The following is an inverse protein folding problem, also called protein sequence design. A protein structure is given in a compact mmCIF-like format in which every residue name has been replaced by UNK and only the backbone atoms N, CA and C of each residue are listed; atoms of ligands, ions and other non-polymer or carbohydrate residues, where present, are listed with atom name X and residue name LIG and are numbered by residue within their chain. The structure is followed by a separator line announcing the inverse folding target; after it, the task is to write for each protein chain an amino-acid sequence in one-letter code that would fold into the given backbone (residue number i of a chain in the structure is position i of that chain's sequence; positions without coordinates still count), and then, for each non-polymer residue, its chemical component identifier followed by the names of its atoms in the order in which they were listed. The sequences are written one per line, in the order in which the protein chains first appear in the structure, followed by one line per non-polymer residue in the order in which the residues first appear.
data_IF_627678589108
#
_entry.id   IF_627678589108
#
_cell.length_a   1.000
_cell.length_b   1.000
_cell.length_c   1.000
_cell.angle_alpha   90.00
_cell.angle_beta   90.00
_cell.angle_gamma   90.00
#
_symmetry.space_group_name_H-M   'P 1'
#
loop_
_entity.id
_entity.type
_entity.pdbx_description
1 polymer ?
#
# COMPACT_ATOMS: atom_id res chain seq x y z
N UNK A 1 9.78 -40.15 1.42
CA UNK A 1 10.10 -39.11 1.39
C UNK A 1 11.11 -37.70 1.09
N UNK A 2 10.23 -37.47 0.54
CA UNK A 2 10.84 -36.36 -0.55
C UNK A 2 10.01 -35.13 -0.69
N UNK A 3 9.50 -34.54 0.20
CA UNK A 3 8.63 -33.31 0.44
C UNK A 3 9.12 -32.42 1.13
N UNK A 4 10.20 -32.20 1.55
CA UNK A 4 10.60 -31.29 2.60
C UNK A 4 12.20 -30.82 1.84
N UNK A 5 12.54 -30.78 0.83
CA UNK A 5 13.94 -30.16 0.09
C UNK A 5 13.18 -28.99 -0.65
N UNK A 6 12.75 -29.00 -1.46
CA UNK A 6 12.11 -27.98 -2.11
C UNK A 6 11.89 -26.64 -1.31
N UNK A 7 11.02 -27.26 0.20
CA UNK A 7 10.42 -25.90 0.59
C UNK A 7 11.54 -24.85 1.38
N UNK A 8 12.55 -25.59 1.68
CA UNK A 8 13.65 -24.97 2.30
C UNK A 8 14.42 -23.86 0.84
N UNK A 9 14.27 -23.99 -0.11
CA UNK A 9 14.86 -23.30 -1.11
C UNK A 9 13.80 -22.01 -1.74
N UNK A 10 12.67 -22.40 -0.96
CA UNK A 10 12.16 -20.81 -1.38
C UNK A 10 12.44 -19.52 -1.07
N UNK A 11 12.95 -18.31 -1.98
CA UNK A 11 12.91 -16.93 -1.86
C UNK A 11 12.34 -16.70 -0.75
N UNK A 12 13.20 -16.67 0.94
CA UNK A 12 12.52 -15.50 1.77
C UNK A 12 11.94 -14.51 1.69
N UNK A 13 11.50 -13.41 1.73
CA UNK A 13 11.26 -12.37 1.27
C UNK A 13 11.83 -11.84 2.52
N UNK A 14 12.54 -10.52 2.75
CA UNK A 14 12.70 -9.63 3.77
C UNK A 14 11.96 -9.33 4.78
N UNK A 15 11.89 -9.40 6.09
CA UNK A 15 10.66 -9.09 6.72
C UNK A 15 10.82 -7.39 7.14
N UNK A 16 10.07 -6.76 6.67
CA UNK A 16 10.32 -5.06 7.10
C UNK A 16 10.18 -4.95 8.73
N UNK A 17 8.91 -5.43 9.14
CA UNK A 17 8.14 -5.29 9.90
C UNK A 17 7.21 -6.26 10.56
N UNK A 18 7.14 -6.54 11.38
CA UNK A 18 6.10 -7.34 12.36
C UNK A 18 5.59 -6.84 13.76
N UNK A 19 4.51 -7.20 13.45
CA UNK A 19 3.85 -7.33 15.14
C UNK A 19 2.32 -8.18 15.34
N UNK A 20 1.98 -8.03 16.88
CA UNK A 20 0.64 -8.66 16.91
C UNK A 20 -0.06 -8.49 17.34
N UNK A 21 -1.77 -8.45 17.09
CA UNK A 21 -2.36 -7.85 18.01
C UNK A 21 -2.45 -7.52 19.06
N UNK A 22 -2.14 -6.90 20.23
CA UNK A 22 -2.29 -6.64 21.28
C UNK A 22 -4.01 -6.83 22.03
N UNK A 23 -4.13 -7.52 23.41
CA UNK A 23 -5.07 -7.13 24.27
C UNK A 23 -4.76 -6.51 25.39
N UNK A 24 -5.22 -5.76 26.38
CA UNK A 24 -4.75 -5.02 27.53
C UNK A 24 -3.49 -4.39 26.97
N UNK A 25 -2.42 -4.18 25.95
CA UNK A 25 -1.04 -4.29 25.82
C UNK A 25 -0.37 -5.47 25.90
N UNK A 26 -1.09 -6.61 26.22
CA UNK A 26 -0.01 -8.26 26.19
C UNK A 26 -0.68 -8.66 24.97
N UNK A 27 0.97 -9.52 23.76
CA UNK A 27 0.52 -10.03 22.81
C UNK A 27 -0.16 -11.19 22.78
N UNK A 28 -1.42 -11.57 23.49
CA UNK A 28 -2.22 -12.87 23.51
C UNK A 28 -3.02 -13.27 22.39
N UNK A 29 -3.18 -12.43 21.41
CA UNK A 29 -3.51 -12.63 20.33
C UNK A 29 -3.59 -13.37 19.37
N UNK A 30 -4.02 -14.86 18.58
CA UNK A 30 -3.42 -15.30 17.51
C UNK A 30 -3.75 -14.42 16.36
N UNK A 31 -3.65 -12.96 16.50
CA UNK A 31 -3.25 -12.04 15.05
C UNK A 31 -2.51 -11.68 15.14
N UNK A 32 -1.33 -12.03 14.08
CA UNK A 32 -0.38 -11.98 13.49
C UNK A 32 -0.32 -10.88 12.58
N UNK A 33 0.66 -9.82 12.09
CA UNK A 33 0.68 -8.83 11.06
C UNK A 33 2.29 -8.98 10.75
N UNK A 34 2.45 -9.49 9.02
CA UNK A 34 3.52 -8.93 8.90
C UNK A 34 4.15 -8.49 7.60
N UNK A 35 4.98 -7.43 7.19
CA UNK A 35 5.47 -6.45 6.37
C UNK A 35 6.59 -7.06 5.18
N UNK A 36 6.31 -7.32 4.39
CA UNK A 36 7.68 -7.58 3.37
C UNK A 36 7.56 -6.41 2.30
N UNK A 37 8.68 -6.69 1.61
CA UNK A 37 8.69 -5.13 0.51
C UNK A 37 7.65 -5.35 -0.58
N UNK A 38 6.72 -6.09 -0.57
CA UNK A 38 5.59 -6.35 -1.73
C UNK A 38 4.42 -6.37 -1.22
N UNK A 39 4.29 -7.24 0.14
CA UNK A 39 3.05 -7.64 0.77
C UNK A 39 3.00 -7.47 1.92
N UNK A 40 1.63 -7.30 2.70
CA UNK A 40 1.25 -7.27 3.92
C UNK A 40 0.29 -8.61 4.15
N UNK A 41 0.92 -9.40 5.09
CA UNK A 41 0.28 -10.48 5.81
C UNK A 41 -0.35 -10.58 7.09
N UNK A 42 -1.41 -11.03 7.02
CA UNK A 42 -2.56 -10.98 7.72
C UNK A 42 -2.92 -12.30 8.63
N UNK A 43 -2.46 -12.51 9.51
CA UNK A 43 -3.06 -13.95 10.18
C UNK A 43 -3.55 -14.08 10.43
N UNK A 44 -4.91 -14.37 10.56
CA UNK A 44 -5.79 -14.51 11.80
C UNK A 44 -6.51 -15.89 11.99
N UNK A 45 -6.62 -16.15 12.98
CA UNK A 45 -7.45 -17.25 13.87
C UNK A 45 -6.94 -18.59 14.84
N UNK A 46 -7.57 -19.55 15.32
CA UNK A 46 -7.25 -20.04 16.51
C UNK A 46 -7.28 -21.11 16.57
N UNK A 47 -8.70 -21.61 15.64
CA UNK A 47 -8.80 -23.38 15.62
C UNK A 47 -8.48 -23.44 14.15
N UNK A 48 -9.17 -22.63 13.13
CA UNK A 48 -8.94 -22.13 11.92
C UNK A 48 -7.90 -21.04 12.11
N UNK A 49 -7.00 -21.23 11.04
CA UNK A 49 -5.85 -20.10 10.94
C UNK A 49 -6.69 -19.29 9.39
N UNK A 50 -6.61 -18.75 9.24
CA UNK A 50 -6.57 -17.69 8.05
C UNK A 50 -5.41 -16.92 7.80
N UNK A 51 -5.00 -16.49 6.54
CA UNK A 51 -3.79 -15.74 5.86
C UNK A 51 -4.19 -15.01 5.07
N UNK A 52 -4.31 -13.56 5.18
CA UNK A 52 -4.87 -12.90 4.24
C UNK A 52 -3.46 -11.97 3.71
N UNK A 53 -3.03 -11.77 2.52
CA UNK A 53 -2.23 -11.27 1.85
C UNK A 53 -2.91 -9.99 0.92
N UNK A 54 -1.83 -8.57 1.15
CA UNK A 54 -2.68 -7.20 0.57
C UNK A 54 -1.18 -7.10 -0.16
N UNK A 55 -1.03 -6.44 -1.39
CA UNK A 55 0.21 -5.88 -2.55
C UNK A 55 -0.13 -4.53 -1.71
N UNK A 56 1.26 -3.91 -1.68
CA UNK A 56 1.43 -3.04 -1.24
C UNK A 56 0.72 -1.73 -2.55
N UNK A 57 1.65 -2.03 -3.34
CA UNK A 57 0.89 -1.24 -4.62
C UNK A 57 -0.81 -0.73 -4.66
N UNK A 58 -1.65 -1.61 -4.24
CA UNK A 58 -3.19 -1.63 -3.89
C UNK A 58 -3.86 -1.06 -2.96
N UNK A 59 -2.50 -0.66 -2.05
CA UNK A 59 -3.37 0.26 -1.41
C UNK A 59 -3.14 1.62 -1.50
N UNK A 60 -4.79 2.40 -1.13
CA UNK A 60 -4.62 3.38 -1.81
C UNK A 60 -4.67 4.61 -0.70
N UNK A 61 -5.26 4.81 0.66
CA UNK A 61 -4.89 5.65 1.63
C UNK A 61 -4.70 4.71 2.81
N UNK A 62 -4.20 5.31 4.23
CA UNK A 62 -3.65 4.67 5.31
C UNK A 62 -3.91 5.69 6.43
N UNK A 63 -5.30 5.30 7.11
CA UNK A 63 -5.12 6.12 8.64
C UNK A 63 -4.94 5.37 9.67
N UNK A 64 -4.45 5.97 10.84
CA UNK A 64 -4.64 5.65 12.20
C UNK A 64 -5.56 6.53 12.49
N UNK A 65 -6.33 5.37 14.08
CA UNK A 65 -6.87 5.63 14.93
C UNK A 65 -6.92 5.47 15.67
N UNK A 66 -7.15 6.14 17.30
CA UNK A 66 -6.96 5.39 18.60
C UNK A 66 -7.78 5.85 19.20
N UNK A 67 -8.43 5.16 20.03
CA UNK A 67 -9.29 5.00 21.28
C UNK A 67 -8.49 6.17 22.61
N UNK A 68 -9.24 6.15 23.42
CA UNK A 68 -8.81 7.00 24.89
C UNK A 68 -8.06 5.88 25.47
N UNK A 69 -8.76 4.53 25.27
CA UNK A 69 -8.02 3.18 26.09
C UNK A 69 -6.51 3.20 25.65
N UNK A 70 -6.70 2.82 24.06
CA UNK A 70 -5.74 2.79 23.05
C UNK A 70 -4.10 3.89 23.44
N UNK A 71 -4.58 4.71 23.63
CA UNK A 71 -3.82 6.09 23.75
C UNK A 71 -2.67 5.50 25.04
N UNK A 72 -3.36 5.51 26.47
CA UNK A 72 -3.01 5.02 27.53
C UNK A 72 -2.21 3.60 27.48
N UNK A 73 -2.67 2.84 26.86
CA UNK A 73 -1.47 1.66 26.07
C UNK A 73 -0.24 1.67 25.37
N UNK A 74 -0.31 3.37 24.39
CA UNK A 74 0.34 2.95 23.80
C UNK A 74 -0.13 2.07 22.14
N UNK A 75 -1.28 1.92 22.16
CA UNK A 75 -1.82 0.87 20.86
C UNK A 75 -2.37 1.94 20.27
N UNK A 76 -2.87 1.17 18.74
CA UNK A 76 -4.00 1.41 18.00
C UNK A 76 -4.37 1.00 17.05
N UNK A 77 -5.12 1.35 16.08
CA UNK A 77 -5.53 0.57 15.24
C UNK A 77 -5.26 2.01 13.69
N UNK A 78 -4.60 0.60 12.75
CA UNK A 78 -4.14 1.24 11.34
C UNK A 78 -5.09 0.69 10.03
N UNK A 79 -5.87 1.92 10.01
CA UNK A 79 -7.31 1.54 8.55
C UNK A 79 -6.47 1.31 7.51
N UNK A 80 -6.38 0.40 6.53
CA UNK A 80 -5.90 0.41 5.03
C UNK A 80 -7.10 0.35 3.92
N UNK A 81 -6.58 0.97 3.43
CA UNK A 81 -8.08 1.41 1.72
C UNK A 81 -7.45 0.64 0.87
N UNK A 82 -8.02 -0.15 0.07
CA UNK A 82 -7.73 -0.69 -1.03
C UNK A 82 -8.47 -1.13 -1.80
N UNK A 83 -8.06 -1.49 -3.19
CA UNK A 83 -8.34 -1.58 -4.17
C UNK A 83 -9.51 -2.60 -5.02
N UNK A 84 -8.85 -4.15 -3.76
CA UNK A 84 -9.02 -5.19 -4.26
C UNK A 84 -10.67 -5.82 -4.09
N UNK A 85 -10.78 -6.74 -4.63
CA UNK A 85 -12.43 -7.35 -4.84
C UNK A 85 -13.13 -8.11 -4.07
N UNK A 86 -12.00 -8.44 -2.90
CA UNK A 86 -12.92 -9.11 -1.70
C UNK A 86 -12.68 -8.07 -0.13
N UNK A 87 -12.02 -7.21 -0.35
CA UNK A 87 -12.26 -6.15 1.22
C UNK A 87 -11.51 -5.43 1.00
N UNK A 88 -12.22 -4.08 0.36
CA UNK A 88 -11.55 -3.04 0.30
C UNK A 88 -11.15 -2.20 1.47
N UNK A 89 -11.02 -2.52 2.58
CA UNK A 89 -10.75 -2.63 3.98
C UNK A 89 -9.59 -3.47 4.61
N UNK A 90 -8.69 -3.31 5.04
CA UNK A 90 -7.95 -4.21 6.31
C UNK A 90 -7.42 -3.33 7.32
N UNK A 91 -7.94 -3.75 8.39
CA UNK A 91 -7.69 -3.32 10.11
C UNK A 91 -6.93 -3.78 10.71
N UNK A 92 -5.89 -3.45 10.79
CA UNK A 92 -4.77 -3.59 11.95
C UNK A 92 -4.78 -3.07 13.05
N UNK A 93 -5.39 -3.95 13.91
CA UNK A 93 -6.00 -3.86 15.14
C UNK A 93 -5.09 -3.60 16.17
N UNK A 94 -4.71 -2.90 17.47
CA UNK A 94 -4.11 -2.56 18.96
C UNK A 94 -2.64 -3.02 18.28
N UNK A 95 -2.40 -2.19 17.24
CA UNK A 95 -0.50 -2.21 17.25
C UNK A 95 -0.19 -1.42 17.90
N UNK A 96 1.32 -1.32 18.30
CA UNK A 96 2.18 -0.47 19.10
C UNK A 96 2.59 0.65 17.81
N UNK A 97 2.29 1.91 18.75
CA UNK A 97 2.74 3.03 18.13
C UNK A 97 1.90 3.33 16.69
N UNK A 98 1.14 3.10 16.56
CA UNK A 98 0.21 3.25 15.29
C UNK A 98 0.21 4.18 14.00
N UNK A 99 0.62 5.97 14.74
CA UNK A 99 1.39 6.59 13.98
C UNK A 99 2.37 6.54 12.98
N UNK A 100 3.54 6.15 13.67
CA UNK A 100 5.01 5.36 13.29
C UNK A 100 4.90 4.00 12.14
N UNK A 101 4.17 3.16 12.40
CA UNK A 101 4.00 1.84 12.01
C UNK A 101 2.85 2.47 10.28
N UNK A 102 2.13 3.68 10.22
CA UNK A 102 1.54 4.47 9.46
C UNK A 102 2.24 5.06 8.45
N UNK A 103 3.23 6.18 9.54
CA UNK A 103 4.24 6.72 8.13
C UNK A 103 4.65 5.93 7.47
N UNK A 104 5.88 4.51 8.21
CA UNK A 104 6.71 3.17 7.64
C UNK A 104 5.70 2.67 6.29
N UNK A 105 4.54 2.56 6.62
CA UNK A 105 3.58 1.76 5.82
C UNK A 105 3.52 2.82 4.59
N UNK A 106 3.13 3.95 4.79
CA UNK A 106 2.75 5.22 3.70
C UNK A 106 4.03 5.34 2.84
N UNK A 107 5.78 4.92 3.40
CA UNK A 107 6.85 5.36 2.72
C UNK A 107 6.76 4.39 1.82
N UNK A 108 6.40 3.08 2.36
CA UNK A 108 7.00 1.79 1.76
C UNK A 108 5.88 1.19 0.36
N UNK A 109 4.45 2.21 0.95
CA UNK A 109 3.92 2.05 -0.03
C UNK A 109 4.33 3.00 -1.31
N UNK A 110 4.60 4.14 -1.02
CA UNK A 110 4.69 4.90 -2.21
C UNK A 110 6.42 4.87 -2.91
N UNK A 111 7.36 4.07 -2.40
CA UNK A 111 8.12 3.66 -3.06
C UNK A 111 7.71 2.52 -4.32
N UNK A 112 7.07 1.60 -3.46
CA UNK A 112 6.88 0.35 -4.64
C UNK A 112 5.86 0.64 -5.98
N UNK A 113 4.82 1.91 -5.02
CA UNK A 113 4.45 2.74 -6.46
C UNK A 113 5.00 3.35 -7.79
N UNK A 114 6.44 3.84 -7.10
CA UNK A 114 7.26 4.45 -7.83
C UNK A 114 8.10 3.54 -8.69
N UNK A 115 8.72 2.11 -8.24
CA UNK A 115 9.29 1.20 -8.79
C UNK A 115 8.15 0.17 -9.70
N UNK A 116 6.88 0.46 -9.56
CA UNK A 116 6.17 -0.46 -10.57
C UNK A 116 5.55 0.01 -11.71
N UNK A 117 5.98 1.83 -11.54
CA UNK A 117 5.75 2.42 -12.70
C UNK A 117 4.00 2.94 -12.54
N UNK A 118 3.61 2.89 -12.05
CA UNK A 118 1.94 2.90 -12.05
C UNK A 118 1.99 4.82 -12.51
N UNK A 119 2.94 5.35 -11.83
CA UNK A 119 3.19 6.92 -11.97
C UNK A 119 3.24 7.31 -13.72
N UNK A 120 3.38 6.68 -14.51
CA UNK A 120 3.98 6.75 -15.64
C UNK A 120 3.26 7.11 -16.63
N UNK A 121 1.61 6.60 -16.25
CA UNK A 121 0.66 7.36 -17.15
C UNK A 121 -0.04 8.29 -16.86
N UNK A 122 0.15 9.02 -15.88
CA UNK A 122 -0.12 10.33 -15.34
C UNK A 122 0.47 11.72 -16.02
N UNK A 123 1.56 11.41 -16.17
CA UNK A 123 2.50 12.52 -16.65
C UNK A 123 2.71 12.47 -17.95
N UNK A 124 1.68 12.09 -18.93
CA UNK A 124 2.02 11.38 -20.32
C UNK A 124 0.58 11.85 -21.12
N UNK A 125 -0.30 11.78 -19.91
CA UNK A 125 -1.91 12.14 -20.47
C UNK A 125 -2.54 13.73 -20.77
N UNK A 126 -1.43 14.73 -20.34
CA UNK A 126 -1.31 16.17 -20.51
C UNK A 126 -0.79 17.09 -21.53
N UNK A 127 0.33 16.37 -22.43
CA UNK A 127 0.74 16.79 -23.74
C UNK A 127 0.42 16.54 -24.79
N UNK A 128 -1.07 15.76 -24.86
CA UNK A 128 -1.72 16.03 -26.18
C UNK A 128 -3.05 16.35 -25.92
N UNK A 129 -3.05 17.79 -25.15
CA UNK A 129 -3.98 18.70 -26.09
C UNK A 129 -3.74 18.56 -27.35
N UNK A 130 -4.76 17.90 -28.13
CA UNK A 130 -5.06 18.16 -29.35
C UNK A 130 -5.68 19.32 -29.73
N UNK A 131 -4.82 20.37 -29.38
CA UNK A 131 -5.22 21.75 -29.82
C UNK A 131 -4.62 22.19 -31.32
N UNK A 132 -5.38 21.83 -32.68
CA UNK A 132 -4.12 22.61 -33.91
C UNK A 132 -4.24 23.33 -33.24
N UNK A 133 -3.12 24.08 -32.86
CA UNK A 133 -2.22 25.55 -33.70
C UNK A 133 -2.05 25.81 -34.49
N UNK A 134 -3.36 26.85 -34.87
CA UNK A 134 -2.98 27.48 -36.05
C UNK A 134 -1.66 27.97 -36.07
N UNK A 135 -1.23 27.82 -37.04
CA UNK A 135 0.65 27.84 -37.17
C UNK A 135 1.04 28.96 -37.89
N UNK A 136 1.07 29.80 -36.90
CA UNK A 136 1.24 31.26 -37.20
C UNK A 136 2.77 30.87 -37.22
N UNK A 137 3.74 30.83 -38.46
CA UNK A 137 4.92 30.79 -38.29
C UNK A 137 5.99 31.35 -38.18
N UNK A 138 5.62 32.68 -38.57
CA UNK A 138 6.34 34.08 -38.56
C UNK A 138 6.65 34.81 -37.04
N UNK A 139 5.26 34.33 -36.58
CA UNK A 139 5.24 35.13 -35.45
C UNK A 139 4.06 36.74 -35.20
N UNK A 140 3.62 36.78 -36.18
CA UNK A 140 2.90 38.15 -36.37
C UNK A 140 1.29 38.30 -35.85
N UNK A 141 1.03 37.31 -35.09
CA UNK A 141 0.12 36.90 -34.33
C UNK A 141 -1.52 36.85 -35.44
N UNK A 142 -1.34 36.56 -37.27
CA UNK A 142 -2.35 36.17 -37.76
C UNK A 142 -2.11 34.57 -37.95
N UNK A 143 -3.22 33.56 -38.03
CA UNK A 143 -3.05 32.52 -38.41
C UNK A 143 -3.05 32.33 -40.19
N UNK A 144 -1.35 31.45 -40.36
CA UNK A 144 -1.03 31.74 -41.82
C UNK A 144 -1.97 30.32 -42.07
N UNK A 145 -3.09 30.23 -42.70
CA UNK A 145 -4.47 29.63 -43.28
C UNK A 145 -3.55 28.89 -44.65
N UNK A 146 -3.36 27.81 -44.69
CA UNK A 146 -2.77 27.42 -46.24
C UNK A 146 -3.36 27.96 -47.27
N UNK A 147 -3.13 29.02 -48.26
CA UNK A 147 -3.73 28.80 -49.84
C UNK A 147 -3.60 27.50 -50.55
N UNK A 148 -4.51 26.98 -50.44
CA UNK A 148 -4.83 26.19 -51.79
C UNK A 148 -5.93 26.21 -52.62
#
# INVERSE_FOLDING_TARGET
MSKSTVLNNLPEDEILWADTKRILGMPISFTKYRVDENRLYCKRGFLKVETDELLLYRIMDIRSSQTLGQRIFGVGTVVLFCTDKTSGVLELKNIQKPDQVRRFLSDLVERRRTETGVKGREIFGSANTLHSPDCDTDGDGIPDCDEN
#
